data_IF_386965152394
#
_entry.id   IF_386965152394
#
_cell.length_a   1.000
_cell.length_b   1.000
_cell.length_c   1.000
_cell.angle_alpha   90.00
_cell.angle_beta   90.00
_cell.angle_gamma   90.00
#
_symmetry.space_group_name_H-M   'P 1'
#
loop_
_entity.id
_entity.type
_entity.pdbx_description
1 polymer ?
#
# COMPACT_ATOMS: atom_id res chain seq x y z
N UNK A 1 11.63 5.97 26.32
CA UNK A 1 11.29 4.21 25.88
C UNK A 1 12.39 3.82 25.46
N UNK A 2 13.36 2.92 25.53
CA UNK A 2 13.69 2.09 24.74
C UNK A 2 13.53 1.36 23.86
N UNK A 3 14.30 1.61 22.99
CA UNK A 3 13.98 0.70 21.45
C UNK A 3 13.63 -0.92 21.70
N UNK A 4 12.78 -1.36 21.26
CA UNK A 4 12.72 -3.11 21.05
C UNK A 4 13.72 -3.41 20.24
N UNK A 5 14.30 -4.83 21.11
CA UNK A 5 15.18 -4.79 19.89
C UNK A 5 14.97 -5.70 18.82
N UNK A 6 15.40 -5.25 17.78
CA UNK A 6 14.97 -5.52 16.10
C UNK A 6 15.36 -7.41 15.32
N UNK A 7 14.63 -8.32 15.79
CA UNK A 7 15.34 -9.59 15.62
C UNK A 7 14.87 -10.10 14.15
N UNK A 8 14.33 -9.26 13.40
CA UNK A 8 13.95 -9.74 11.87
C UNK A 8 13.52 -9.05 11.04
N UNK A 9 13.46 -9.58 9.80
CA UNK A 9 13.38 -8.34 8.83
C UNK A 9 11.78 -8.88 8.25
N UNK A 10 11.42 -7.79 7.82
CA UNK A 10 9.76 -8.20 7.40
C UNK A 10 9.25 -7.36 6.20
N UNK A 11 8.97 -7.78 5.60
CA UNK A 11 8.45 -7.53 4.18
C UNK A 11 6.81 -7.29 4.09
N UNK A 12 6.84 -6.31 4.15
CA UNK A 12 5.31 -5.20 4.04
C UNK A 12 4.82 -3.93 3.58
N UNK A 13 4.00 -3.33 2.82
CA UNK A 13 3.75 -2.26 2.21
C UNK A 13 4.65 -1.01 3.13
N UNK A 14 5.02 -0.18 2.36
CA UNK A 14 5.73 0.98 2.64
C UNK A 14 4.33 1.82 3.39
N UNK A 15 3.84 2.17 2.92
CA UNK A 15 2.78 2.89 3.98
C UNK A 15 2.46 2.65 5.25
N UNK A 16 2.52 1.30 5.62
CA UNK A 16 2.25 0.61 6.95
C UNK A 16 3.61 1.06 8.27
N UNK A 17 4.73 1.22 7.48
CA UNK A 17 6.14 1.31 7.86
C UNK A 17 6.57 2.36 7.67
N UNK A 18 6.22 3.75 6.62
CA UNK A 18 6.69 5.20 6.79
C UNK A 18 7.08 5.91 7.92
N UNK A 19 5.92 5.85 8.41
CA UNK A 19 6.39 6.30 10.19
C UNK A 19 7.42 5.97 11.20
N UNK A 20 6.98 4.65 10.83
CA UNK A 20 8.19 4.00 11.61
C UNK A 20 10.02 3.91 11.17
N UNK A 21 10.04 4.45 9.69
CA UNK A 21 10.93 4.81 9.65
C UNK A 21 11.50 5.93 9.23
N UNK A 22 10.61 7.31 9.37
CA UNK A 22 10.68 8.36 9.66
C UNK A 22 11.65 8.63 11.06
N UNK A 23 10.80 7.90 12.05
CA UNK A 23 11.46 7.87 13.27
C UNK A 23 12.26 7.06 13.71
N UNK A 24 13.20 6.84 12.35
CA UNK A 24 14.86 5.70 12.70
C UNK A 24 14.07 4.53 13.39
N UNK A 25 12.82 4.01 14.04
CA UNK A 25 12.75 2.86 14.25
C UNK A 25 13.24 2.12 13.63
N UNK A 26 12.66 2.12 11.96
CA UNK A 26 13.19 1.05 10.95
C UNK A 26 14.01 1.16 10.13
N UNK A 27 14.87 0.70 9.37
CA UNK A 27 15.84 0.61 8.32
C UNK A 27 15.08 0.07 7.35
N UNK A 28 14.80 0.55 6.11
CA UNK A 28 15.10 -0.06 4.68
C UNK A 28 16.26 -0.73 4.38
N UNK A 29 15.78 -1.77 3.76
CA UNK A 29 16.54 -2.57 3.34
C UNK A 29 16.48 -3.73 2.39
N UNK A 30 17.42 -3.98 0.95
CA UNK A 30 17.03 -4.67 -0.17
C UNK A 30 16.19 -3.96 -0.67
N UNK A 31 15.94 -2.39 -0.74
CA UNK A 31 15.46 -1.86 -1.39
C UNK A 31 15.28 -1.93 -3.27
N UNK A 32 16.47 -2.15 -3.72
CA UNK A 32 16.53 -2.79 -4.87
C UNK A 32 16.15 -4.12 -5.56
N UNK A 33 15.64 -5.16 -4.52
CA UNK A 33 14.72 -6.23 -4.93
C UNK A 33 13.63 -6.12 -4.19
N UNK A 34 13.21 -4.92 -4.24
CA UNK A 34 11.24 -4.82 -3.90
C UNK A 34 10.85 -4.60 -5.38
N UNK A 35 10.31 -5.31 -5.96
CA UNK A 35 9.69 -4.83 -7.73
C UNK A 35 8.75 -3.83 -6.81
N UNK A 36 8.59 -2.78 -8.06
CA UNK A 36 7.18 -1.72 -7.53
C UNK A 36 6.14 -2.43 -7.60
N UNK A 37 5.27 -1.97 -6.46
CA UNK A 37 3.90 -2.70 -6.09
C UNK A 37 2.75 -2.04 -7.46
N UNK A 38 2.60 -3.20 -8.03
CA UNK A 38 1.68 -2.50 -9.27
C UNK A 38 0.27 -1.26 -8.94
N UNK A 39 0.15 -1.69 -8.05
CA UNK A 39 -0.99 -0.97 -7.29
C UNK A 39 -1.90 -1.67 -7.03
N UNK A 40 -3.45 -1.52 -6.08
CA UNK A 40 -4.59 -1.80 -6.07
C UNK A 40 -5.06 -1.70 -7.22
N UNK A 41 -5.75 -3.59 -7.41
CA UNK A 41 -6.78 -3.85 -8.63
C UNK A 41 -8.01 -3.81 -7.55
N UNK A 42 -8.53 -2.84 -8.26
CA UNK A 42 -10.21 -3.18 -8.17
C UNK A 42 -10.49 -4.34 -8.87
N UNK A 43 -10.93 -5.74 -7.94
CA UNK A 43 -11.70 -6.79 -8.87
C UNK A 43 -13.09 -6.60 -8.39
N UNK A 44 -13.90 -6.63 -9.83
CA UNK A 44 -15.31 -6.57 -9.73
C UNK A 44 -15.92 -7.31 -10.76
N UNK A 45 -16.22 -9.05 -10.40
CA UNK A 45 -17.01 -9.86 -10.91
C UNK A 45 -18.80 -9.39 -11.11
N UNK A 46 -19.18 -8.41 -11.75
CA UNK A 46 -20.62 -8.40 -12.32
C UNK A 46 -20.52 -7.88 -13.84
N UNK A 47 -21.43 -8.69 -15.19
CA UNK A 47 -21.40 -8.03 -16.48
C UNK A 47 -22.63 -7.39 -16.60
N UNK A 48 -23.43 -7.14 -15.55
CA UNK A 48 -24.98 -6.63 -15.83
C UNK A 48 -25.16 -5.10 -14.77
N UNK A 49 -24.91 -4.36 -15.68
CA UNK A 49 -25.40 -2.61 -15.25
C UNK A 49 -24.63 -1.88 -14.27
N UNK A 50 -23.29 -1.33 -14.75
CA UNK A 50 -22.72 -0.52 -13.89
C UNK A 50 -23.70 0.81 -13.18
N UNK A 51 -24.45 0.75 -12.31
CA UNK A 51 -25.43 1.85 -11.36
C UNK A 51 -24.10 2.99 -11.79
N UNK A 52 -25.24 4.03 -12.15
CA UNK A 52 -24.04 5.33 -12.54
C UNK A 52 -23.19 5.78 -11.31
N UNK A 53 -23.71 5.69 -10.07
CA UNK A 53 -23.02 5.80 -8.99
C UNK A 53 -21.58 5.03 -8.78
N UNK A 54 -21.90 4.28 -9.45
CA UNK A 54 -20.59 3.27 -9.29
C UNK A 54 -19.66 3.56 -9.83
N UNK A 55 -20.22 3.67 -11.29
CA UNK A 55 -19.27 4.77 -12.41
C UNK A 55 -18.37 5.55 -11.49
N UNK A 56 -19.44 6.91 -11.15
CA UNK A 56 -18.65 8.02 -10.05
C UNK A 56 -17.57 7.31 -8.98
N UNK A 57 -17.89 6.33 -8.54
CA UNK A 57 -17.25 6.13 -7.44
C UNK A 57 -15.40 5.57 -8.28
N UNK A 58 -15.54 4.93 -9.12
CA UNK A 58 -14.00 4.31 -10.07
C UNK A 58 -13.27 5.23 -10.09
N UNK A 59 -14.01 6.40 -11.07
CA UNK A 59 -13.76 7.76 -11.40
C UNK A 59 -12.29 8.58 -10.60
N UNK A 60 -13.64 8.59 -9.37
CA UNK A 60 -12.71 9.08 -8.24
C UNK A 60 -11.64 8.36 -7.33
N UNK A 61 -12.12 6.78 -7.51
CA UNK A 61 -10.99 6.22 -6.77
C UNK A 61 -9.93 6.29 -8.10
N UNK A 62 -10.25 6.42 -9.20
CA UNK A 62 -9.18 6.80 -10.54
C UNK A 62 -8.16 8.02 -10.71
N UNK A 63 -8.99 9.15 -10.05
CA UNK A 63 -7.90 10.32 -10.15
C UNK A 63 -7.18 10.58 -8.60
N UNK A 64 -7.95 9.74 -7.54
CA UNK A 64 -7.46 10.18 -6.48
C UNK A 64 -6.00 9.27 -5.89
N UNK A 65 -5.38 9.05 -7.07
CA UNK A 65 -3.75 8.51 -7.72
C UNK A 65 -2.49 9.78 -6.51
#
# INVERSE_FOLDING_TARGET
MPPRPGWGLAYVPDDTVREAIADGRLQHVLADWCVPFPGYYLYYPSRRQHTTAFSLLVDALRDAK
#
